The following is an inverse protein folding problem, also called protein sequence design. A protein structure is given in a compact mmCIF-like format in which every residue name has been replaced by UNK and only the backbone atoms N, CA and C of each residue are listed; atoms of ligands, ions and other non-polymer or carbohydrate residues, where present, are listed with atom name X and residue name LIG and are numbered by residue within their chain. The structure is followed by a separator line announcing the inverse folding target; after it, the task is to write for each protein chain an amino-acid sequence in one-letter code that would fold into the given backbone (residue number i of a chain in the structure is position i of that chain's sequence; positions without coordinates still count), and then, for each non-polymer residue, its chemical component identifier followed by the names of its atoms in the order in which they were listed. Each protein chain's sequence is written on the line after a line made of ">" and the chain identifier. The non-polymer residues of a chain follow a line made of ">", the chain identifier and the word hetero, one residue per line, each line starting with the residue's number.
data_IF_157327704627
#
_entry.id   IF_157327704627
#
_cell.length_a   1.000
_cell.length_b   1.000
_cell.length_c   1.000
_cell.angle_alpha   90.00
_cell.angle_beta   90.00
_cell.angle_gamma   90.00
#
_symmetry.space_group_name_H-M   'P 1'
#
loop_
_entity.id
_entity.type
_entity.pdbx_description
1 polymer ?
#
# COMPACT_ATOMS: atom_id res chain seq x y z
N UNK A 1 -12.24 -8.94 3.98
CA UNK A 1 -11.92 -7.65 3.15
C UNK A 1 -12.36 -7.30 2.20
N UNK A 2 -13.16 -6.24 1.84
CA UNK A 2 -14.21 -6.29 0.56
C UNK A 2 -13.01 -6.03 -0.74
N UNK A 3 -12.96 -6.43 -2.03
CA UNK A 3 -12.31 -6.58 -3.32
C UNK A 3 -12.59 -5.47 -3.80
N UNK A 4 -11.51 -4.61 -4.69
CA UNK A 4 -11.44 -3.36 -5.28
C UNK A 4 -12.37 -3.73 -6.44
N UNK A 5 -13.02 -2.46 -7.02
CA UNK A 5 -13.45 -2.58 -8.43
C UNK A 5 -12.55 -2.97 -9.35
N UNK A 6 -12.45 -3.79 -10.79
CA UNK A 6 -12.04 -3.69 -11.18
C UNK A 6 -11.28 -2.47 -12.18
N UNK A 7 -10.17 -2.83 -12.87
CA UNK A 7 -9.27 -1.75 -13.94
C UNK A 7 -10.32 -0.96 -14.87
N UNK A 8 -11.01 -1.91 -15.42
CA UNK A 8 -11.93 -1.35 -16.80
C UNK A 8 -13.00 -0.71 -16.20
N UNK A 9 -13.51 -1.10 -15.47
CA UNK A 9 -14.34 -0.17 -14.26
C UNK A 9 -14.36 1.55 -14.00
N UNK A 10 -12.91 1.37 -13.57
CA UNK A 10 -12.32 2.40 -13.66
C UNK A 10 -11.98 3.10 -14.25
N UNK A 11 -11.49 2.94 -15.56
CA UNK A 11 -11.34 3.50 -16.37
C UNK A 11 -12.38 3.98 -17.42
N UNK A 12 -13.75 3.23 -17.67
CA UNK A 12 -14.53 3.89 -18.07
C UNK A 12 -15.22 4.62 -17.28
N UNK A 13 -15.12 4.81 -15.85
CA UNK A 13 -15.70 5.97 -15.39
C UNK A 13 -14.80 7.17 -15.40
N UNK A 14 -13.58 7.17 -15.91
CA UNK A 14 -12.52 7.94 -15.64
C UNK A 14 -12.89 8.88 -17.04
N UNK A 15 -12.93 8.17 -18.57
CA UNK A 15 -12.96 8.56 -19.76
C UNK A 15 -14.58 9.13 -19.69
N UNK A 16 -15.41 8.72 -18.73
CA UNK A 16 -16.83 9.38 -19.19
C UNK A 16 -16.97 10.72 -18.15
N UNK A 17 -16.30 11.21 -17.56
CA UNK A 17 -15.75 12.13 -16.65
C UNK A 17 -14.75 13.30 -17.21
N UNK A 18 -14.26 12.62 -17.59
CA UNK A 18 -13.03 13.47 -19.16
C UNK A 18 -14.20 13.79 -20.50
N UNK A 19 -14.94 12.74 -20.78
CA UNK A 19 -16.14 13.33 -21.84
C UNK A 19 -16.80 14.41 -20.87
N UNK A 20 -17.12 14.67 -19.95
CA UNK A 20 -18.44 15.82 -19.15
C UNK A 20 -19.70 15.16 -19.60
N UNK A 21 -19.60 13.40 -19.43
CA UNK A 21 -21.28 13.15 -19.70
C UNK A 21 -21.86 13.34 -18.58
N UNK A 22 -22.03 14.09 -17.87
CA UNK A 22 -22.54 14.10 -16.76
C UNK A 22 -21.67 14.59 -15.27
N UNK A 23 -22.99 14.81 -14.48
CA UNK A 23 -22.37 14.73 -12.57
C UNK A 23 -21.39 13.93 -12.43
N UNK A 24 -21.06 13.69 -10.98
CA UNK A 24 -20.23 13.03 -10.23
C UNK A 24 -21.57 11.93 -10.03
N UNK A 25 -22.59 12.14 -9.49
CA UNK A 25 -24.00 11.47 -9.21
C UNK A 25 -24.34 10.86 -10.43
N UNK A 26 -24.56 11.43 -11.50
CA UNK A 26 -24.78 10.66 -12.95
C UNK A 26 -24.06 9.58 -13.26
N UNK A 27 -22.90 9.83 -13.22
CA UNK A 27 -21.95 8.51 -13.57
C UNK A 27 -21.85 7.61 -12.32
N UNK A 28 -22.39 7.57 -11.21
CA UNK A 28 -22.11 6.97 -10.52
C UNK A 28 -23.65 5.86 -10.28
N UNK A 29 -24.70 6.86 -11.01
CA UNK A 29 -25.73 5.94 -11.60
C UNK A 29 -25.92 5.32 -12.69
N UNK A 30 -24.72 5.66 -13.65
CA UNK A 30 -24.82 4.86 -15.01
C UNK A 30 -24.04 3.62 -14.59
N UNK A 31 -22.96 3.66 -13.88
CA UNK A 31 -21.75 2.16 -13.35
C UNK A 31 -22.79 1.89 -12.13
N UNK A 32 -23.71 2.13 -11.97
CA UNK A 32 -24.15 1.29 -10.59
C UNK A 32 -23.14 1.11 -9.43
N UNK A 33 -22.45 2.25 -9.45
CA UNK A 33 -21.59 2.27 -8.46
C UNK A 33 -22.00 3.38 -6.99
N UNK A 34 -21.45 3.11 -6.33
CA UNK A 34 -21.75 3.83 -4.83
C UNK A 34 -21.05 5.65 -5.61
N UNK A 35 -21.44 6.85 -5.15
CA UNK A 35 -21.32 7.72 -5.08
C UNK A 35 -19.79 8.39 -4.80
N UNK A 36 -19.33 7.43 -2.93
CA UNK A 36 -17.91 7.77 -2.89
C UNK A 36 -16.81 6.96 -3.64
N UNK A 37 -17.42 5.92 -4.26
CA UNK A 37 -16.78 5.25 -5.05
C UNK A 37 -15.88 6.31 -6.37
N UNK A 38 -16.69 6.52 -7.03
CA UNK A 38 -16.67 7.67 -8.29
C UNK A 38 -15.40 9.05 -7.73
N UNK A 39 -16.16 9.62 -6.38
CA UNK A 39 -15.62 10.59 -5.93
C UNK A 39 -14.27 10.43 -5.40
N UNK A 40 -13.92 9.39 -4.68
CA UNK A 40 -12.57 9.05 -4.61
C UNK A 40 -11.23 8.35 -5.89
N UNK A 41 -11.97 7.89 -6.43
CA UNK A 41 -11.49 7.71 -7.87
C UNK A 41 -10.81 9.43 -8.59
N UNK A 42 -12.23 9.77 -8.93
CA UNK A 42 -11.90 11.27 -9.07
C UNK A 42 -10.84 11.89 -8.47
N UNK A 43 -10.69 12.13 -7.31
CA UNK A 43 -9.64 12.52 -6.50
C UNK A 43 -8.49 12.01 -6.94
N UNK A 44 -8.45 11.29 -6.72
CA UNK A 44 -7.09 9.95 -6.79
C UNK A 44 -6.55 10.30 -8.42
N UNK A 45 -7.63 10.09 -9.33
CA UNK A 45 -6.81 10.75 -10.66
C UNK A 45 -6.51 12.12 -11.14
N UNK A 46 -6.87 12.86 -10.02
CA UNK A 46 -6.65 14.47 -10.22
C UNK A 46 -5.02 14.98 -9.57
N UNK A 47 -4.82 13.82 -8.64
CA UNK A 47 -3.47 14.24 -7.81
C UNK A 47 -2.68 13.59 -8.32
N UNK A 48 -3.01 12.24 -9.28
CA UNK A 48 -1.69 11.09 -9.83
C UNK A 48 -1.61 10.59 -10.72
N UNK A 49 -2.64 11.18 -11.76
CA UNK A 49 -2.90 10.49 -13.00
C UNK A 49 -2.85 8.68 -12.87
N UNK A 50 -3.42 8.66 -12.22
CA UNK A 50 -3.00 6.78 -11.78
C UNK A 50 -4.48 6.44 -11.82
N UNK A 51 -4.87 5.82 -12.48
CA UNK A 51 -6.32 4.79 -12.85
C UNK A 51 -6.18 3.44 -12.14
N UNK A 52 -5.34 2.75 -11.32
CA UNK A 52 -5.07 1.41 -10.82
C UNK A 52 -5.31 1.87 -9.44
N UNK A 53 -5.66 0.22 -8.77
CA UNK A 53 -5.75 0.57 -7.14
C UNK A 53 -4.44 0.23 -7.01
N UNK A 54 -4.38 1.48 -5.98
CA UNK A 54 -3.24 1.32 -5.21
C UNK A 54 -3.08 -0.22 -4.40
N UNK A 55 -1.73 -0.31 -4.67
CA UNK A 55 -1.38 -1.97 -4.35
C UNK A 55 -1.94 -2.05 -2.61
N UNK A 56 -2.31 -3.23 -2.53
CA UNK A 56 -2.83 -4.00 -1.16
C UNK A 56 -1.56 -4.33 -0.75
N UNK A 57 -1.55 -3.65 0.52
CA UNK A 57 -0.68 -4.41 1.56
C UNK A 57 0.82 -3.82 0.68
N UNK A 58 1.66 -4.20 1.80
CA UNK A 58 3.40 -3.97 1.31
C UNK A 58 3.64 -4.98 2.48
N UNK A 59 5.11 -5.21 2.73
CA UNK A 59 5.10 -5.54 4.37
C UNK A 59 5.80 -4.69 4.95
N UNK A 60 5.74 -4.54 6.34
CA UNK A 60 6.01 -3.73 6.73
C UNK A 60 7.31 -3.68 7.05
N UNK A 61 8.35 -2.83 6.42
CA UNK A 61 9.65 -3.12 6.02
C UNK A 61 10.02 -3.24 7.77
N UNK A 62 10.73 -4.50 7.68
CA UNK A 62 11.31 -5.42 8.94
C UNK A 62 11.80 -4.47 10.02
N UNK A 63 12.07 -4.57 11.01
CA UNK A 63 12.49 -3.31 11.90
C UNK A 63 14.54 -3.81 11.96
N UNK A 64 14.60 -5.08 11.44
CA UNK A 64 15.92 -4.99 11.84
C UNK A 64 16.26 -5.36 10.44
N UNK A 65 17.40 -4.57 9.73
CA UNK A 65 17.76 -4.57 8.10
C UNK A 65 18.82 -4.51 8.27
N UNK A 66 19.51 -4.84 7.04
CA UNK A 66 20.96 -4.94 6.48
C UNK A 66 21.79 -4.83 7.91
N UNK A 67 23.11 -4.38 7.86
CA UNK A 67 24.25 -4.97 8.77
C UNK A 67 23.59 -4.75 9.82
N UNK A 68 22.55 -4.78 10.75
CA UNK A 68 22.12 -5.30 11.86
C UNK A 68 21.67 -6.82 11.93
N UNK A 69 21.02 -7.13 10.63
CA UNK A 69 20.69 -8.38 9.97
C UNK A 69 21.84 -9.90 9.94
N UNK A 70 22.90 -9.12 9.33
CA UNK A 70 24.24 -9.55 9.46
C UNK A 70 25.03 -9.92 10.42
N UNK A 71 25.01 -9.06 11.70
CA UNK A 71 25.56 -9.17 12.56
C UNK A 71 25.23 -10.18 14.00
N UNK A 72 23.41 -10.09 13.79
CA UNK A 72 22.76 -11.31 14.11
C UNK A 72 23.09 -12.92 13.39
N UNK A 73 23.04 -12.89 12.20
CA UNK A 73 23.29 -14.08 11.32
C UNK A 73 24.79 -14.43 11.97
N UNK A 74 25.84 -13.63 12.32
CA UNK A 74 26.73 -14.03 12.33
C UNK A 74 27.13 -14.12 13.85
N UNK A 75 26.59 -14.20 14.91
CA UNK A 75 26.89 -14.04 16.23
C UNK A 75 26.16 -15.64 16.25
N UNK A 76 24.59 -15.71 15.84
CA UNK A 76 24.08 -16.80 15.94
C UNK A 76 24.97 -17.96 15.71
N UNK A 77 25.72 -17.78 14.57
CA UNK A 77 26.21 -19.06 13.37
C UNK A 77 27.57 -19.11 14.55
N UNK A 78 28.23 -17.98 15.05
CA UNK A 78 29.47 -18.47 16.54
C UNK A 78 28.72 -18.84 17.73
N UNK A 79 27.64 -18.56 18.11
CA UNK A 79 27.27 -19.06 19.21
C UNK A 79 25.58 -18.69 19.35
N UNK A 80 25.37 -20.36 19.30
CA UNK A 80 24.08 -20.49 18.59
C UNK A 80 23.31 -20.58 20.32
N UNK A 81 24.12 -20.68 21.34
CA UNK A 81 23.40 -20.59 22.81
C UNK A 81 22.72 -19.27 23.12
N UNK A 82 23.24 -18.10 22.33
CA UNK A 82 22.86 -16.68 22.47
C UNK A 82 21.63 -16.67 22.94
N UNK A 83 21.35 -15.82 24.28
CA UNK A 83 19.87 -15.32 24.33
C UNK A 83 19.78 -14.21 23.82
N UNK A 84 17.97 -13.90 23.37
CA UNK A 84 17.41 -12.66 23.03
C UNK A 84 17.72 -11.76 23.93
N UNK A 85 18.18 -11.64 24.94
CA UNK A 85 18.39 -10.51 25.86
C UNK A 85 19.85 -10.10 25.47
N UNK A 86 20.50 -11.14 25.30
CA UNK A 86 21.98 -10.66 24.77
C UNK A 86 22.40 -10.13 23.13
N UNK A 87 21.45 -10.52 22.47
CA UNK A 87 21.24 -9.93 21.37
C UNK A 87 20.78 -8.11 21.19
N UNK A 88 19.90 -8.40 21.88
CA UNK A 88 19.12 -7.12 22.08
C UNK A 88 20.27 -5.72 22.45
N UNK A 89 21.00 -6.32 23.64
CA UNK A 89 22.09 -5.73 24.46
C UNK A 89 23.30 -5.19 23.36
N UNK A 90 23.60 -5.84 22.67
CA UNK A 90 24.41 -6.13 21.50
C UNK A 90 24.19 -5.08 20.01
N UNK A 91 22.97 -4.77 19.77
CA UNK A 91 22.25 -4.28 19.05
C UNK A 91 21.90 -2.58 19.72
N UNK A 92 22.23 -2.57 20.92
CA UNK A 92 21.43 -1.63 21.45
C UNK A 92 22.97 -0.17 21.09
N UNK A 93 23.22 0.78 20.41
CA UNK A 93 23.72 2.02 20.02
C UNK A 93 24.13 1.94 21.50
N UNK A 94 25.57 1.86 22.50
CA UNK A 94 26.06 2.40 23.83
C UNK A 94 25.90 4.04 23.14
N UNK A 95 25.56 4.82 23.93
CA UNK A 95 25.09 6.37 23.55
C UNK A 95 27.13 6.99 23.92
#
# INVERSE_FOLDING_TARGET
>A
MPVSYSEDLRRRVIAAWEAHDGSQRHLAQRFKVSLSFVRNLLRQYRQNGEIEAKQRGGYQKPTIQNEHLSLIKSWVEEKNDLLLSELCIGLCPVR
#
